data_IF_520660710963
#
_entry.id   IF_520660710963
#
_cell.length_a   1.000
_cell.length_b   1.000
_cell.length_c   1.000
_cell.angle_alpha   90.00
_cell.angle_beta   90.00
_cell.angle_gamma   90.00
#
_symmetry.space_group_name_H-M   'P 1'
#
loop_
_entity.id
_entity.type
_entity.pdbx_description
1 polymer ?
#
# COMPACT_ATOMS: atom_id res chain seq x y z
N UNK A 1 -18.96 12.46 -14.06
CA UNK A 1 -19.36 12.39 -13.24
C UNK A 1 -19.09 13.80 -12.00
N UNK A 2 -20.26 14.49 -11.84
CA UNK A 2 -19.83 15.94 -11.16
C UNK A 2 -20.43 16.00 -10.03
N UNK A 3 -19.43 16.33 -8.79
CA UNK A 3 -19.71 15.82 -7.64
C UNK A 3 -20.57 17.61 -7.44
N UNK A 4 -21.64 17.19 -6.96
CA UNK A 4 -22.63 18.42 -6.64
C UNK A 4 -22.81 18.73 -5.06
N UNK A 5 -21.76 19.20 -4.37
CA UNK A 5 -21.99 20.61 -3.34
C UNK A 5 -22.13 19.77 -1.96
N UNK A 6 -21.62 20.31 -0.88
CA UNK A 6 -21.72 19.71 0.17
C UNK A 6 -22.87 20.23 1.06
N UNK A 7 -24.20 19.76 1.37
CA UNK A 7 -24.98 20.60 2.16
C UNK A 7 -24.92 19.91 3.84
N UNK A 8 -25.14 20.78 4.70
CA UNK A 8 -25.95 20.59 5.75
C UNK A 8 -27.25 20.05 6.21
N UNK A 9 -27.31 18.69 6.50
CA UNK A 9 -28.98 18.27 6.85
C UNK A 9 -29.07 18.97 8.49
N UNK A 10 -29.46 19.10 8.84
CA UNK A 10 -30.36 19.75 10.26
C UNK A 10 -31.38 18.04 10.65
N UNK A 11 -30.66 17.34 11.55
CA UNK A 11 -32.26 16.37 11.82
C UNK A 11 -33.25 17.07 12.39
N UNK A 12 -34.54 16.32 13.09
CA UNK A 12 -35.20 16.92 13.68
C UNK A 12 -34.94 17.15 15.15
N UNK A 13 -35.50 18.55 16.23
CA UNK A 13 -35.06 18.45 17.38
C UNK A 13 -34.43 17.70 18.16
N UNK A 14 -32.80 18.64 18.56
CA UNK A 14 -32.18 17.88 19.55
C UNK A 14 -30.65 17.26 18.88
N UNK A 15 -30.73 16.97 17.76
CA UNK A 15 -29.75 15.85 16.82
C UNK A 15 -29.02 17.14 16.23
N UNK A 16 -27.72 17.18 16.50
CA UNK A 16 -26.32 17.68 15.86
C UNK A 16 -26.93 18.39 14.01
N UNK A 17 -26.44 18.96 13.66
CA UNK A 17 -26.48 19.03 12.25
C UNK A 17 -25.40 18.11 11.61
N UNK A 18 -25.68 17.13 10.60
CA UNK A 18 -24.81 16.80 10.32
C UNK A 18 -24.62 16.90 8.44
N UNK A 19 -23.13 16.87 8.16
CA UNK A 19 -22.61 17.34 6.90
C UNK A 19 -22.71 16.48 5.59
N UNK A 20 -23.50 16.23 5.10
CA UNK A 20 -22.98 15.13 3.95
C UNK A 20 -22.88 15.86 2.57
N UNK A 21 -21.79 14.84 1.43
CA UNK A 21 -21.79 14.92 0.33
C UNK A 21 -23.03 14.58 -1.00
N UNK A 22 -23.38 14.86 -1.86
CA UNK A 22 -24.31 14.33 -2.68
C UNK A 22 -24.10 14.06 -4.08
N UNK A 23 -23.89 12.66 -4.97
CA UNK A 23 -23.59 12.47 -6.33
C UNK A 23 -24.52 12.36 -6.88
N UNK A 24 -24.44 12.50 -7.95
CA UNK A 24 -25.71 12.99 -8.85
C UNK A 24 -25.14 11.97 -9.72
N UNK A 25 -25.65 10.98 -10.11
CA UNK A 25 -25.41 9.53 -11.43
C UNK A 25 -25.14 10.22 -12.83
N UNK A 26 -24.74 10.16 -13.91
CA UNK A 26 -24.86 10.26 -15.55
C UNK A 26 -26.51 9.76 -15.58
N UNK A 27 -26.36 9.87 -17.00
CA UNK A 27 -27.57 9.69 -17.57
C UNK A 27 -27.57 8.08 -17.72
N UNK A 28 -27.13 7.44 -17.76
CA UNK A 28 -26.21 6.21 -17.94
C UNK A 28 -26.77 4.82 -16.84
N UNK A 29 -26.97 6.14 -15.74
CA UNK A 29 -27.85 5.18 -14.61
C UNK A 29 -29.80 5.17 -14.64
N UNK A 30 -29.83 6.03 -15.58
CA UNK A 30 -31.65 6.50 -15.72
C UNK A 30 -32.58 4.99 -16.34
N UNK A 31 -32.12 4.15 -16.77
CA UNK A 31 -32.38 3.44 -17.35
C UNK A 31 -32.92 2.13 -16.06
N UNK A 32 -34.41 1.60 -15.99
CA UNK A 32 -34.99 1.07 -14.77
C UNK A 32 -34.29 -0.04 -14.32
N UNK A 33 -33.91 -1.07 -15.11
CA UNK A 33 -32.85 -2.12 -14.72
C UNK A 33 -31.49 -1.61 -13.79
N UNK A 34 -30.73 -0.73 -14.27
CA UNK A 34 -29.58 -0.27 -13.62
C UNK A 34 -29.79 1.14 -11.77
N UNK A 35 -31.06 1.45 -12.63
CA UNK A 35 -31.84 2.17 -11.20
C UNK A 35 -31.90 0.86 -10.17
N UNK A 36 -32.97 0.24 -10.27
CA UNK A 36 -33.19 -0.98 -9.33
C UNK A 36 -31.57 -1.65 -8.63
N UNK A 37 -30.52 -1.51 -9.50
CA UNK A 37 -29.10 -2.57 -9.24
C UNK A 37 -28.89 -1.46 -8.47
N UNK A 38 -28.60 -0.06 -8.87
CA UNK A 38 -28.38 1.10 -7.63
C UNK A 38 -28.52 1.12 -6.32
N UNK A 39 -29.79 1.07 -6.63
CA UNK A 39 -30.75 0.91 -4.94
C UNK A 39 -30.27 -0.28 -4.52
N UNK A 40 -30.37 -1.56 -5.04
CA UNK A 40 -30.08 -2.89 -4.24
C UNK A 40 -28.90 -2.70 -3.87
N UNK A 41 -27.92 -2.39 -4.48
CA UNK A 41 -25.86 -2.44 -3.75
C UNK A 41 -26.12 -1.31 -3.14
N UNK A 42 -26.60 -0.13 -2.90
CA UNK A 42 -26.21 0.94 -1.96
C UNK A 42 -27.44 0.54 -0.79
N UNK A 43 -28.59 -0.10 -0.81
CA UNK A 43 -29.20 -0.44 0.06
C UNK A 43 -28.53 -1.58 0.84
N UNK A 44 -27.98 -2.21 0.40
CA UNK A 44 -27.33 -3.78 0.93
C UNK A 44 -26.04 -2.95 2.08
N UNK A 45 -25.40 -2.12 1.10
CA UNK A 45 -24.40 -1.55 1.93
C UNK A 45 -24.59 -0.82 3.30
N UNK A 46 -25.86 -0.39 2.70
CA UNK A 46 -26.51 0.75 4.48
C UNK A 46 -27.07 -0.45 5.33
N UNK A 47 -27.62 -1.28 4.69
CA UNK A 47 -27.77 -2.72 5.78
C UNK A 47 -26.78 -2.98 6.36
N UNK A 48 -25.96 -3.76 6.09
CA UNK A 48 -25.07 -4.67 6.15
C UNK A 48 -23.51 -4.21 6.35
N UNK A 49 -23.33 -2.86 6.01
CA UNK A 49 -22.14 -1.90 6.43
C UNK A 49 -21.27 -2.35 4.88
N UNK A 50 -20.51 -1.45 4.99
CA UNK A 50 -19.15 -1.83 3.80
C UNK A 50 -18.16 -1.92 4.79
N UNK A 51 -17.24 -2.87 3.58
CA UNK A 51 -16.08 -3.34 4.10
C UNK A 51 -14.76 -2.37 5.05
N UNK A 52 -14.00 -2.68 5.00
CA UNK A 52 -12.81 -1.57 5.69
C UNK A 52 -12.55 -1.09 4.42
N UNK A 53 -12.26 0.29 4.73
CA UNK A 53 -12.03 1.22 3.50
C UNK A 53 -12.76 1.45 2.54
N UNK A 54 -14.09 1.19 2.55
CA UNK A 54 -15.40 1.77 1.45
C UNK A 54 -16.44 2.84 2.17
N UNK A 55 -16.67 3.77 1.64
CA UNK A 55 -17.39 4.84 2.68
C UNK A 55 -18.38 3.91 2.09
N UNK A 56 -19.22 3.86 3.97
CA UNK A 56 -21.06 3.48 3.40
C UNK A 56 -22.03 4.44 3.23
N UNK A 57 -22.73 4.87 2.31
CA UNK A 57 -23.97 5.06 1.85
C UNK A 57 -24.78 5.44 2.90
N UNK A 58 -25.21 6.96 2.79
CA UNK A 58 -26.23 6.83 3.87
C UNK A 58 -27.73 6.77 3.61
N UNK A 59 -27.83 7.58 2.16
CA UNK A 59 -28.73 6.51 1.44
C UNK A 59 -28.94 6.84 -0.35
N UNK A 60 -30.05 6.28 -0.92
CA UNK A 60 -29.67 6.32 -2.47
C UNK A 60 -31.36 7.30 -2.72
N UNK A 61 -31.70 7.47 -3.73
CA UNK A 61 -32.73 8.26 -4.00
C UNK A 61 -32.44 8.78 -5.89
N UNK A 62 -34.19 8.41 -6.66
CA UNK A 62 -34.68 9.08 -7.58
C UNK A 62 -34.70 10.11 -7.53
N UNK A 63 -34.33 11.26 -8.39
CA UNK A 63 -34.86 12.71 -8.10
C UNK A 63 -35.54 13.19 -9.53
N UNK A 64 -36.92 12.89 -9.22
CA UNK A 64 -37.59 13.32 -10.67
C UNK A 64 -37.59 14.41 -11.55
N UNK A 65 -37.44 15.89 -10.40
CA UNK A 65 -37.16 17.02 -11.18
C UNK A 65 -35.46 16.70 -12.01
N UNK A 66 -34.87 16.45 -11.78
CA UNK A 66 -33.74 16.12 -12.74
C UNK A 66 -33.37 14.73 -13.26
N UNK A 67 -34.29 13.94 -13.12
CA UNK A 67 -34.05 12.35 -13.96
C UNK A 67 -32.86 11.87 -13.79
N UNK A 68 -32.30 11.93 -12.34
CA UNK A 68 -30.81 11.66 -12.14
C UNK A 68 -31.27 10.83 -10.78
N UNK A 69 -30.52 9.58 -10.32
CA UNK A 69 -30.32 9.01 -9.43
C UNK A 69 -29.30 10.19 -8.42
N UNK A 70 -29.41 9.45 -7.34
CA UNK A 70 -28.58 10.98 -6.20
C UNK A 70 -28.53 9.52 -5.18
N UNK A 71 -26.76 9.82 -5.05
CA UNK A 71 -26.40 8.97 -3.47
C UNK A 71 -25.81 10.34 -2.88
N UNK A 72 -25.51 9.56 -1.29
CA UNK A 72 -25.53 10.57 -0.58
C UNK A 72 -24.90 10.11 0.35
N UNK A 73 -23.49 9.97 0.99
CA UNK A 73 -22.28 9.98 1.58
C UNK A 73 -22.26 10.72 2.73
N UNK A 74 -21.38 10.13 4.04
CA UNK A 74 -21.37 11.13 5.26
C UNK A 74 -20.21 11.90 4.27
N UNK A 75 -20.22 13.10 5.38
CA UNK A 75 -18.80 14.22 5.01
C UNK A 75 -17.84 13.73 4.83
N UNK A 76 -16.85 13.76 3.43
CA UNK A 76 -15.83 13.64 3.54
C UNK A 76 -14.91 14.90 3.32
N UNK A 77 -13.65 15.37 3.53
CA UNK A 77 -12.75 16.78 3.83
C UNK A 77 -12.39 16.92 2.29
N UNK A 78 -11.68 15.90 1.65
CA UNK A 78 -10.82 16.31 0.57
C UNK A 78 -11.13 14.74 -0.60
N UNK A 79 -10.70 15.15 -1.72
CA UNK A 79 -9.94 13.73 -2.43
C UNK A 79 -8.59 13.55 -2.28
N UNK A 80 -8.27 12.09 -2.48
CA UNK A 80 -7.23 11.92 -2.83
C UNK A 80 -6.45 12.88 -3.71
N UNK A 81 -6.66 12.89 -4.30
CA UNK A 81 -5.56 13.65 -5.63
C UNK A 81 -5.56 15.12 -5.40
N UNK A 82 -6.40 15.56 -4.41
CA UNK A 82 -5.97 17.21 -4.14
C UNK A 82 -5.12 17.20 -2.52
N UNK A 83 -5.33 15.90 -1.80
CA UNK A 83 -4.42 15.53 -1.03
C UNK A 83 -3.31 15.32 -1.49
N UNK A 84 -2.68 14.93 -2.08
CA UNK A 84 -1.72 14.31 -2.73
C UNK A 84 -0.75 15.60 -3.37
N UNK A 85 -1.50 16.48 -3.91
CA UNK A 85 -0.89 17.54 -4.76
C UNK A 85 -0.08 17.90 -3.36
N UNK A 86 -1.07 18.19 -2.37
CA UNK A 86 -0.24 18.81 -0.95
C UNK A 86 0.83 18.14 0.13
N UNK A 87 0.77 16.70 -0.67
CA UNK A 87 1.88 15.89 0.51
C UNK A 87 3.59 16.79 -0.35
N UNK A 88 3.81 17.09 0.80
CA UNK A 88 5.27 17.95 1.01
C UNK A 88 6.31 15.93 1.50
N UNK A 89 5.97 14.90 1.52
CA UNK A 89 7.02 14.06 2.52
C UNK A 89 7.98 14.37 0.97
N UNK A 90 9.27 13.78 1.96
CA UNK A 90 10.66 13.49 1.43
C UNK A 90 10.92 12.23 1.64
N UNK A 91 10.36 11.46 2.01
CA UNK A 91 10.60 9.99 2.51
C UNK A 91 9.95 8.88 0.98
N UNK A 92 10.98 8.04 0.81
CA UNK A 92 10.48 6.61 -0.07
C UNK A 92 9.55 5.82 0.32
N UNK A 93 9.52 6.00 1.62
CA UNK A 93 8.50 5.09 2.40
C UNK A 93 6.98 5.84 1.88
N UNK A 94 6.24 4.45 1.67
CA UNK A 94 4.80 5.21 1.52
C UNK A 94 4.34 5.63 2.98
N UNK A 95 3.68 6.95 3.09
CA UNK A 95 2.62 6.92 4.80
C UNK A 95 1.92 5.56 4.77
N UNK A 96 1.71 5.87 6.37
CA UNK A 96 0.55 5.01 6.76
C UNK A 96 -0.90 4.73 6.01
N UNK A 97 -1.09 6.19 5.97
CA UNK A 97 -2.66 6.48 5.30
C UNK A 97 -2.62 5.95 3.78
N UNK A 98 -1.69 6.01 3.01
CA UNK A 98 -1.26 5.42 1.63
C UNK A 98 -1.06 3.61 1.91
N UNK A 99 -0.56 2.90 2.96
CA UNK A 99 -0.41 1.48 3.11
C UNK A 99 -1.54 0.76 3.33
N UNK A 100 -2.72 1.53 4.46
CA UNK A 100 -3.49 1.31 4.60
C UNK A 100 -4.92 1.41 3.52
N UNK A 101 -4.92 2.12 2.74
CA UNK A 101 -5.97 2.49 1.84
C UNK A 101 -5.61 1.44 1.07
N UNK A 102 -4.12 0.54 0.37
CA UNK A 102 -4.03 -0.09 -0.68
C UNK A 102 -4.11 -1.49 -0.15
N UNK A 103 -4.13 -1.87 1.09
CA UNK A 103 -3.80 -2.84 2.25
C UNK A 103 -5.63 -3.00 1.92
N UNK A 104 -6.60 -1.97 2.59
CA UNK A 104 -8.36 -2.13 2.67
C UNK A 104 -8.76 -2.48 1.16
N UNK A 105 -8.17 -1.51 0.22
CA UNK A 105 -8.44 -1.91 -1.32
C UNK A 105 -8.72 -3.18 -1.91
N UNK A 106 -6.73 -3.88 -1.72
CA UNK A 106 -6.87 -5.06 -2.02
C UNK A 106 -7.78 -6.35 -0.79
N UNK A 107 -8.23 -6.22 -0.07
CA UNK A 107 -9.43 -6.89 1.23
C UNK A 107 -10.58 -6.57 0.63
N UNK A 108 -10.86 -5.66 0.04
CA UNK A 108 -12.11 -5.34 -0.55
C UNK A 108 -12.34 -5.80 -1.78
N UNK A 109 -11.25 -5.86 -2.80
CA UNK A 109 -11.86 -6.75 -4.37
C UNK A 109 -11.56 -7.98 -3.71
N UNK A 110 -11.42 -8.47 -2.88
CA UNK A 110 -11.63 -10.23 -2.20
C UNK A 110 -12.90 -10.28 -2.68
N UNK A 111 -14.10 -9.49 -1.98
CA UNK A 111 -15.10 -9.73 -1.25
C UNK A 111 -16.22 -8.91 -1.92
N UNK A 112 -16.23 -8.20 -2.96
CA UNK A 112 -16.58 -6.83 -3.82
C UNK A 112 -15.96 -7.32 -4.82
N UNK A 113 -17.03 -6.63 -6.31
CA UNK A 113 -16.16 -6.13 -7.17
C UNK A 113 -16.29 -4.75 -7.68
N UNK A 114 -15.34 -4.51 -7.18
CA UNK A 114 -14.61 -3.26 -7.23
C UNK A 114 -14.33 -2.95 -8.90
N UNK A 115 -14.88 -2.23 -9.41
CA UNK A 115 -14.61 -2.13 -10.97
C UNK A 115 -14.18 -0.59 -11.26
N UNK A 116 -13.42 0.00 -12.26
CA UNK A 116 -12.85 1.12 -11.98
C UNK A 116 -11.70 1.59 -11.14
N UNK A 117 -10.95 0.19 -11.20
CA UNK A 117 -9.74 0.71 -10.33
C UNK A 117 -8.51 2.07 -11.21
N UNK A 118 -8.40 2.18 -12.44
CA UNK A 118 -8.67 3.12 -13.22
C UNK A 118 -8.57 4.72 -12.83
N UNK A 119 -9.54 4.82 -11.76
CA UNK A 119 -10.13 6.12 -11.70
C UNK A 119 -9.81 6.42 -10.33
N UNK A 120 -9.06 7.61 -9.95
CA UNK A 120 -9.03 8.10 -8.30
C UNK A 120 -10.13 9.02 -8.36
N UNK A 121 -10.97 9.23 -8.85
CA UNK A 121 -11.55 10.12 -8.78
C UNK A 121 -12.91 10.08 -7.20
N UNK A 122 -13.11 8.49 -7.40
CA UNK A 122 -13.70 8.12 -5.96
C UNK A 122 -13.31 7.94 -5.05
N UNK A 123 -11.59 8.17 -4.75
CA UNK A 123 -11.08 7.87 -3.66
C UNK A 123 -10.82 9.25 -2.96
N UNK A 124 -11.54 9.08 -1.54
CA UNK A 124 -11.48 10.21 -0.60
C UNK A 124 -10.53 9.84 0.78
N UNK A 125 -10.24 11.85 0.82
CA UNK A 125 -9.58 11.26 2.22
C UNK A 125 -11.01 11.67 3.56
N UNK A 126 -11.00 11.17 4.40
CA UNK A 126 -11.63 11.24 5.46
C UNK A 126 -10.71 11.33 7.01
N UNK A 127 -10.98 12.25 7.76
CA UNK A 127 -10.76 12.77 9.17
C UNK A 127 -11.45 11.58 10.24
N UNK A 128 -10.92 10.81 11.32
CA UNK A 128 -11.27 9.74 11.36
C UNK A 128 -11.71 11.22 12.93
N UNK A 129 -12.84 11.10 13.57
CA UNK A 129 -13.49 11.97 14.51
C UNK A 129 -12.83 11.34 16.13
N UNK A 130 -12.09 9.96 16.01
CA UNK A 130 -11.74 9.51 17.22
C UNK A 130 -10.30 10.00 17.67
N UNK A 131 -9.24 10.14 16.74
CA UNK A 131 -8.39 9.89 17.04
C UNK A 131 -7.76 11.27 16.54
N UNK A 132 -8.70 11.88 15.18
CA UNK A 132 -7.60 12.77 14.79
C UNK A 132 -6.85 12.37 13.41
N UNK A 133 -7.11 11.27 12.94
CA UNK A 133 -6.22 10.95 11.97
C UNK A 133 -7.13 10.87 10.68
N UNK A 134 -6.28 10.62 9.61
CA UNK A 134 -6.77 10.91 8.31
C UNK A 134 -7.03 9.33 7.92
N UNK A 135 -7.84 8.84 7.37
CA UNK A 135 -7.96 7.40 6.82
C UNK A 135 -8.26 7.98 5.11
N UNK A 136 -8.32 7.35 4.22
CA UNK A 136 -8.49 6.94 2.69
C UNK A 136 -9.63 5.81 2.61
N UNK A 137 -10.53 6.11 1.89
CA UNK A 137 -11.64 5.31 1.68
C UNK A 137 -11.79 5.45 0.45
N UNK A 138 -12.46 4.65 -0.22
CA UNK A 138 -13.53 4.44 -1.49
C UNK A 138 -14.74 4.68 -1.39
N UNK A 139 -15.30 5.24 -2.99
CA UNK A 139 -16.64 5.67 -3.06
C UNK A 139 -17.27 4.71 -3.72
N UNK A 140 -17.73 3.55 -3.35
CA UNK A 140 -18.34 2.45 -4.13
C UNK A 140 -19.40 3.07 -5.22
N UNK A 141 -19.28 3.75 -6.49
CA UNK A 141 -20.14 3.96 -6.96
C UNK A 141 -21.01 2.87 -7.55
N UNK A 142 -22.10 2.75 -7.96
CA UNK A 142 -22.91 1.68 -8.12
C UNK A 142 -22.62 1.36 -10.08
N UNK A 143 -21.93 0.92 -9.89
CA UNK A 143 -21.59 -0.12 -11.55
C UNK A 143 -21.20 0.27 -12.58
N UNK A 144 -20.41 0.16 -13.86
CA UNK A 144 -20.58 -0.49 -14.91
C UNK A 144 -20.15 -2.13 -14.83
N UNK A 145 -20.90 -2.97 -15.61
CA UNK A 145 -20.84 -3.75 -15.62
C UNK A 145 -20.20 -4.34 -16.71
N UNK A 146 -19.23 -5.00 -16.72
CA UNK A 146 -18.47 -6.32 -17.59
C UNK A 146 -17.62 -7.09 -16.65
N UNK A 147 -17.22 -8.38 -15.99
CA UNK A 147 -17.10 -9.09 -15.42
C UNK A 147 -15.16 -8.63 -15.85
N UNK A 148 -14.59 -7.81 -15.09
CA UNK A 148 -13.58 -7.74 -15.16
C UNK A 148 -12.59 -8.60 -14.93
N UNK A 149 -12.22 -9.93 -15.62
CA UNK A 149 -11.22 -10.56 -15.41
C UNK A 149 -10.43 -10.57 -14.15
N UNK A 150 -9.94 -11.63 -13.18
CA UNK A 150 -9.33 -11.01 -11.99
C UNK A 150 -7.53 -10.43 -12.64
N UNK A 151 -7.21 -10.32 -14.00
CA UNK A 151 -6.22 -10.17 -14.54
C UNK A 151 -6.55 -8.41 -14.66
N UNK A 152 -7.84 -8.07 -15.00
CA UNK A 152 -7.82 -6.70 -15.82
C UNK A 152 -7.70 -5.53 -14.33
N UNK A 153 -8.71 -5.67 -13.13
CA UNK A 153 -7.96 -5.60 -12.15
C UNK A 153 -7.45 -4.88 -11.51
N UNK A 154 -5.80 -5.83 -11.30
CA UNK A 154 -4.89 -5.92 -11.14
C UNK A 154 -4.24 -4.69 -11.70
N UNK A 155 -4.00 -4.91 -13.29
CA UNK A 155 -3.19 -4.18 -14.17
C UNK A 155 -3.75 -2.31 -13.96
N UNK A 156 -5.24 -2.51 -13.94
CA UNK A 156 -5.98 -1.11 -13.87
C UNK A 156 -5.64 -0.05 -12.66
N UNK A 157 -5.18 -1.30 -11.44
CA UNK A 157 -4.76 -0.73 -9.93
C UNK A 157 -3.20 -0.49 -9.99
N UNK A 158 -2.50 -0.93 -10.44
CA UNK A 158 -1.61 -0.95 -10.64
C UNK A 158 -1.16 0.48 -11.53
N UNK A 159 -1.90 0.75 -12.64
CA UNK A 159 -1.76 2.24 -13.48
C UNK A 159 -2.30 3.23 -12.34
N UNK A 160 -3.22 2.70 -11.83
CA UNK A 160 -3.87 4.04 -11.50
C UNK A 160 -2.63 4.19 -9.83
N UNK A 161 -2.34 3.82 -9.43
CA UNK A 161 -1.17 3.91 -8.81
C UNK A 161 -0.06 4.75 -9.14
N UNK A 162 0.45 3.64 -10.84
CA UNK A 162 1.70 4.78 -10.91
C UNK A 162 1.07 5.90 -11.47
N UNK A 163 -0.12 6.36 -12.25
CA UNK A 163 -0.15 7.71 -12.60
C UNK A 163 -0.45 8.65 -11.36
N UNK A 164 -0.90 8.63 -10.16
CA UNK A 164 -1.63 9.33 -9.04
C UNK A 164 -0.63 9.55 -8.26
N UNK A 165 0.03 8.55 -7.94
CA UNK A 165 1.10 8.41 -6.36
C UNK A 165 2.01 9.59 -6.62
N UNK A 166 2.36 10.22 -5.79
CA UNK A 166 4.02 11.08 -5.53
C UNK A 166 4.77 10.49 -6.42
N UNK A 167 5.62 11.26 -7.49
CA UNK A 167 6.71 10.62 -7.88
C UNK A 167 7.79 9.99 -7.08
N UNK A 168 8.32 10.55 -5.78
CA UNK A 168 9.55 9.97 -5.25
C UNK A 168 8.69 8.38 -4.80
N UNK A 169 7.70 7.86 -4.68
CA UNK A 169 7.32 6.84 -4.10
C UNK A 169 7.26 6.29 -5.68
N UNK A 170 6.80 6.62 -6.92
CA UNK A 170 6.28 5.38 -7.91
C UNK A 170 8.03 5.66 -8.76
N UNK A 171 8.90 6.11 -7.81
CA UNK A 171 10.80 5.71 -8.27
C UNK A 171 11.18 4.88 -7.03
N UNK A 172 10.64 4.50 -6.07
CA UNK A 172 11.23 3.94 -5.21
C UNK A 172 11.10 2.44 -5.75
N UNK A 173 12.19 1.73 -5.40
CA UNK A 173 12.73 0.19 -6.40
C UNK A 173 11.48 -0.77 -5.90
N UNK A 174 11.25 -0.69 -4.43
CA UNK A 174 10.89 -1.52 -3.65
C UNK A 174 8.98 -0.86 -4.04
N UNK A 175 8.49 -0.17 -4.47
CA UNK A 175 7.21 0.59 -4.73
C UNK A 175 7.55 -0.59 -6.29
N UNK A 176 7.96 -0.04 -7.23
CA UNK A 176 7.42 -0.74 -8.59
C UNK A 176 7.81 -2.19 -8.25
N UNK A 177 9.13 -2.81 -7.78
CA UNK A 177 8.83 -4.11 -7.13
C UNK A 177 7.23 -4.36 -6.94
N UNK A 178 6.63 -4.09 -5.74
CA UNK A 178 5.37 -4.00 -5.76
C UNK A 178 4.28 -4.14 -6.66
N UNK A 179 4.29 -3.19 -7.95
CA UNK A 179 3.36 -2.81 -9.06
C UNK A 179 3.65 -3.73 -9.66
N UNK A 180 5.04 -4.86 -10.14
CA UNK A 180 4.80 -5.66 -10.89
C UNK A 180 4.30 -6.87 -10.44
N UNK A 181 4.65 -7.58 -9.17
CA UNK A 181 3.80 -8.10 -8.32
C UNK A 181 2.77 -8.03 -8.74
N UNK A 182 2.01 -7.24 -8.46
CA UNK A 182 0.43 -6.87 -8.30
C UNK A 182 0.03 -7.63 -9.74
N UNK A 183 0.53 -6.59 -10.56
CA UNK A 183 0.79 -6.88 -11.92
C UNK A 183 0.77 -8.48 -12.77
N UNK A 184 1.52 -9.52 -11.38
CA UNK A 184 1.39 -10.86 -11.79
C UNK A 184 0.19 -11.68 -11.40
N UNK A 185 0.24 -12.75 -11.90
CA UNK A 185 -1.39 -14.11 -11.77
C UNK A 185 -0.65 -14.27 -10.61
N UNK A 186 0.78 -15.07 -10.76
CA UNK A 186 1.98 -15.99 -10.04
C UNK A 186 1.29 -15.70 -8.59
N UNK A 187 1.02 -14.60 -8.27
CA UNK A 187 0.50 -14.15 -6.65
C UNK A 187 -0.38 -14.01 -6.06
N UNK A 188 -0.31 -14.74 -4.77
CA UNK A 188 -1.98 -14.60 -4.40
C UNK A 188 -2.13 -13.40 -3.65
N UNK A 189 -3.17 -12.85 -3.12
CA UNK A 189 -3.95 -11.82 -2.54
C UNK A 189 -2.71 -11.61 -1.45
N UNK A 190 -2.87 -12.97 -0.05
CA UNK A 190 -1.57 -12.86 0.64
C UNK A 190 -0.90 -12.31 0.80
N UNK A 191 -0.09 -12.73 -0.85
CA UNK A 191 1.39 -12.61 -0.97
C UNK A 191 1.15 -11.09 -1.17
N UNK A 192 0.65 -9.96 -2.31
CA UNK A 192 0.37 -8.43 -2.28
C UNK A 192 0.23 -8.41 -0.77
N UNK A 193 -0.76 -8.84 0.49
CA UNK A 193 -1.26 -8.09 1.05
C UNK A 193 0.44 -8.16 2.53
N UNK A 194 1.17 -9.14 2.16
CA UNK A 194 2.85 -9.06 3.01
C UNK A 194 3.84 -8.46 2.35
N UNK A 195 3.44 -8.26 1.44
CA UNK A 195 4.64 -7.39 0.63
C UNK A 195 5.61 -5.94 1.80
N UNK A 196 6.57 -5.83 1.30
CA UNK A 196 7.23 -5.14 2.58
C UNK A 196 7.14 -3.47 2.11
N UNK A 197 6.85 -3.28 1.28
CA UNK A 197 6.12 -1.84 1.06
C UNK A 197 4.86 -1.32 1.52
N UNK A 198 4.16 -2.60 1.96
CA UNK A 198 2.71 -2.62 2.61
C UNK A 198 2.94 -2.92 4.32
N UNK A 199 4.17 -2.79 4.47
CA UNK A 199 4.45 -3.18 6.15
C UNK A 199 5.12 -1.93 6.98
N UNK A 200 5.09 -2.14 8.13
CA UNK A 200 5.85 -0.96 8.78
C UNK A 200 7.45 -1.56 8.68
N UNK A 201 8.68 -0.46 8.87
CA UNK A 201 10.31 -0.82 8.72
C UNK A 201 10.22 -2.04 10.16
N UNK A 202 9.64 -2.01 10.87
CA UNK A 202 9.93 -3.28 12.21
C UNK A 202 9.93 -4.74 11.58
N UNK A 203 8.54 -4.83 10.49
CA UNK A 203 8.14 -6.06 9.79
C UNK A 203 8.85 -6.40 9.06
N UNK A 204 9.67 -5.13 8.12
CA UNK A 204 10.61 -5.26 7.48
C UNK A 204 11.55 -5.65 7.94
N UNK A 205 12.05 -5.10 9.05
CA UNK A 205 13.74 -5.91 10.05
C UNK A 205 13.43 -7.22 10.57
N UNK A 206 11.63 -7.61 10.89
CA UNK A 206 11.73 -9.38 10.75
C UNK A 206 12.40 -9.65 9.70
N UNK A 207 11.76 -9.66 8.58
CA UNK A 207 12.12 -10.08 7.26
C UNK A 207 13.53 -9.99 7.15
N UNK A 208 14.10 -9.22 7.29
CA UNK A 208 15.91 -9.41 7.19
C UNK A 208 16.37 -10.26 7.94
N UNK A 209 16.01 -10.34 9.04
CA UNK A 209 15.90 -11.44 10.04
C UNK A 209 15.63 -12.88 9.84
N UNK A 210 14.35 -13.01 9.58
CA UNK A 210 13.81 -14.35 9.22
C UNK A 210 14.41 -14.88 7.49
N UNK A 211 14.59 -14.04 7.04
CA UNK A 211 15.86 -14.82 5.69
C UNK A 211 16.89 -15.44 6.03
N UNK A 212 17.77 -14.94 6.80
CA UNK A 212 18.85 -14.79 7.41
C UNK A 212 19.32 -16.59 8.21
N UNK A 213 20.19 -16.83 7.34
CA UNK A 213 20.72 -18.66 7.98
C UNK A 213 22.38 -18.97 8.18
N UNK A 214 22.25 -18.72 9.01
CA UNK A 214 23.97 -19.10 9.16
C UNK A 214 24.73 -20.14 8.53
N UNK A 215 23.91 -21.28 8.19
CA UNK A 215 24.66 -21.98 7.20
C UNK A 215 23.99 -22.44 6.29
N UNK A 216 24.00 -22.50 4.72
CA UNK A 216 22.47 -22.39 3.97
C UNK A 216 23.86 -23.82 3.00
N UNK A 217 22.54 -24.52 2.27
CA UNK A 217 23.44 -25.80 1.38
C UNK A 217 23.44 -24.87 -0.42
N UNK A 218 24.00 -25.40 -0.66
CA UNK A 218 24.93 -25.18 -2.23
C UNK A 218 23.59 -24.88 -2.96
N UNK A 219 22.51 -25.51 -3.03
CA UNK A 219 21.04 -24.97 -3.37
C UNK A 219 20.37 -23.79 -3.01
N UNK A 220 20.61 -23.66 -1.49
CA UNK A 220 19.94 -22.40 -1.18
C UNK A 220 20.61 -21.07 -1.02
N UNK A 221 22.31 -21.29 -1.48
CA UNK A 221 23.21 -20.27 -1.88
C UNK A 221 22.89 -19.80 -3.10
N UNK A 222 22.16 -20.72 -4.15
CA UNK A 222 22.37 -20.32 -5.79
C UNK A 222 21.26 -19.45 -5.34
N UNK A 223 19.96 -19.78 -4.55
CA UNK A 223 18.54 -19.15 -4.82
C UNK A 223 18.78 -17.70 -4.29
N UNK A 224 19.69 -17.46 -3.19
CA UNK A 224 19.98 -16.43 -2.76
C UNK A 224 20.96 -15.80 -3.28
N UNK A 225 22.08 -16.39 -3.67
CA UNK A 225 22.43 -14.97 -5.08
C UNK A 225 21.80 -14.79 -6.49
N UNK A 226 20.88 -15.58 -6.89
CA UNK A 226 19.87 -15.34 -8.20
C UNK A 226 19.30 -14.42 -7.58
N UNK A 227 18.15 -14.06 -6.07
CA UNK A 227 17.12 -13.44 -5.92
C UNK A 227 18.06 -12.52 -5.34
N UNK A 228 18.95 -12.32 -4.49
CA UNK A 228 19.43 -10.95 -3.90
C UNK A 228 20.91 -10.81 -4.71
N UNK A 229 20.50 -10.73 -6.29
CA UNK A 229 21.95 -9.89 -7.28
C UNK A 229 22.74 -9.03 -6.76
N UNK A 230 23.97 -8.88 -5.92
CA UNK A 230 24.42 -7.90 -5.47
C UNK A 230 25.15 -6.68 -6.79
N UNK A 231 25.25 -7.21 -7.65
CA UNK A 231 25.74 -6.89 -8.60
C UNK A 231 25.09 -5.54 -9.16
N UNK A 232 23.32 -5.19 -8.79
CA UNK A 232 22.58 -4.48 -9.12
C UNK A 232 23.18 -2.97 -8.23
N UNK A 233 23.68 -3.55 -7.12
CA UNK A 233 24.41 -2.74 -6.42
C UNK A 233 26.02 -2.01 -6.44
N UNK A 234 26.00 -1.01 -7.17
CA UNK A 234 27.08 -0.25 -7.18
C UNK A 234 28.50 -1.34 -8.17
N UNK A 235 27.69 -2.02 -9.00
CA UNK A 235 28.51 -3.02 -9.66
C UNK A 235 29.18 -4.18 -8.93
N UNK A 236 28.35 -4.36 -7.68
CA UNK A 236 28.79 -5.97 -7.14
C UNK A 236 29.60 -5.65 -5.65
N UNK A 237 30.31 -4.38 -5.53
CA UNK A 237 30.99 -4.00 -4.49
C UNK A 237 29.79 -2.73 -3.58
N UNK A 238 28.58 -2.94 -2.75
CA UNK A 238 28.09 -3.03 -2.18
C UNK A 238 28.47 -1.84 -1.10
N UNK A 239 29.92 -2.17 -0.81
CA UNK A 239 29.87 -1.56 0.18
C UNK A 239 30.39 0.04 0.02
N UNK A 240 30.53 -0.08 -1.44
CA UNK A 240 31.04 1.59 -1.59
C UNK A 240 29.87 2.65 -1.13
N UNK A 241 28.67 1.99 -0.95
CA UNK A 241 27.76 3.45 0.00
C UNK A 241 27.75 3.64 1.01
N UNK A 242 28.53 2.61 2.18
CA UNK A 242 28.76 2.59 3.01
C UNK A 242 30.08 3.61 3.08
N UNK A 243 30.49 4.10 2.62
CA UNK A 243 31.82 5.08 2.84
C UNK A 243 31.58 6.67 3.34
N UNK A 244 32.55 7.06 4.70
CA UNK A 244 31.94 8.19 5.50
C UNK A 244 30.73 7.97 6.25
N UNK A 245 29.92 6.38 6.14
CA UNK A 245 29.45 5.74 7.61
C UNK A 245 30.00 4.99 8.28
N UNK A 246 30.96 5.72 9.10
CA UNK A 246 31.70 4.60 10.19
C UNK A 246 30.62 3.51 11.02
N UNK A 247 30.27 4.11 11.31
CA UNK A 247 29.21 2.60 12.24
C UNK A 247 28.69 1.43 10.90
N UNK A 248 28.39 1.99 9.98
CA UNK A 248 28.03 0.98 9.16
C UNK A 248 29.43 0.06 8.51
N UNK A 249 30.45 1.01 8.19
CA UNK A 249 31.57 0.14 7.99
C UNK A 249 32.09 -0.53 8.45
N UNK A 250 32.02 -0.55 9.77
CA UNK A 250 32.36 -1.48 11.09
C UNK A 250 31.52 -2.70 11.12
N UNK A 251 30.11 -2.80 10.84
CA UNK A 251 28.89 -3.81 11.08
C UNK A 251 29.53 -4.45 9.28
N UNK A 252 30.28 -3.90 8.11
CA UNK A 252 30.16 -4.69 6.77
C UNK A 252 31.76 -5.40 7.23
N UNK A 253 32.33 -5.38 8.07
CA UNK A 253 33.43 -5.90 8.46
C UNK A 253 33.54 -7.62 8.53
N UNK A 254 33.05 -8.05 7.78
CA UNK A 254 33.12 -9.56 7.18
C UNK A 254 33.51 -9.62 5.65
N UNK A 255 33.82 -10.72 5.23
CA UNK A 255 33.89 -11.15 3.92
C UNK A 255 33.50 -12.58 3.69
N UNK A 256 32.84 -13.09 2.79
CA UNK A 256 32.86 -14.36 2.38
C UNK A 256 33.12 -14.71 0.34
N UNK A 257 33.29 -15.85 0.19
CA UNK A 257 32.99 -15.77 -1.01
C UNK A 257 31.84 -15.76 -2.09
N UNK A 258 30.44 -15.52 -1.14
CA UNK A 258 29.31 -15.29 -1.26
C UNK A 258 28.75 -13.92 -1.16
N UNK A 259 28.59 -12.98 -2.41
CA UNK A 259 28.58 -11.30 -1.97
C UNK A 259 27.10 -11.60 -1.33
N UNK A 260 26.15 -12.42 -1.99
CA UNK A 260 24.79 -11.81 -1.44
C UNK A 260 24.39 -12.80 0.47
N UNK A 261 25.21 -13.50 0.24
CA UNK A 261 25.42 -14.29 2.19
C UNK A 261 25.82 -12.79 2.81
N UNK A 262 27.31 -12.46 2.02
CA UNK A 262 27.29 -11.64 3.26
C UNK A 262 26.66 -10.17 3.19
N UNK A 263 26.19 -9.86 2.24
CA UNK A 263 25.40 -8.32 2.15
C UNK A 263 23.96 -8.46 3.28
N UNK A 264 23.68 -9.85 3.52
CA UNK A 264 22.21 -10.06 3.90
C UNK A 264 22.50 -10.76 5.64
N UNK A 265 24.11 -10.76 6.06
CA UNK A 265 24.79 -11.03 6.97
C UNK A 265 25.15 -9.54 7.91
N UNK A 266 25.36 -8.30 6.91
CA UNK A 266 25.20 -6.92 6.62
C UNK A 266 24.40 -5.74 7.37
N UNK A 267 23.27 -6.42 6.87
CA UNK A 267 21.50 -6.19 6.60
C UNK A 267 21.31 -6.92 8.39
N UNK A 268 21.42 -8.05 8.34
CA UNK A 268 20.88 -8.80 9.62
C UNK A 268 21.32 -7.97 10.83
N UNK A 269 22.99 -7.75 10.58
CA UNK A 269 23.95 -6.80 11.77
C UNK A 269 23.43 -5.87 12.05
N UNK A 270 22.94 -4.94 11.06
CA UNK A 270 22.64 -3.39 11.24
C UNK A 270 21.33 -3.61 11.71
N UNK A 271 20.17 -4.25 11.76
CA UNK A 271 19.00 -4.47 12.14
C UNK A 271 18.97 -4.90 13.58
N UNK A 272 19.77 -5.94 14.00
CA UNK A 272 19.76 -6.84 15.17
C UNK A 272 20.32 -5.53 16.62
N UNK A 273 21.39 -4.72 15.78
CA UNK A 273 22.37 -4.02 16.28
C UNK A 273 22.07 -2.21 16.25
N UNK A 274 21.12 -2.06 15.15
CA UNK A 274 21.11 -0.82 15.29
C UNK A 274 21.12 0.06 16.33
N UNK A 275 20.09 -0.36 17.27
CA UNK A 275 19.53 0.69 18.56
C UNK A 275 20.57 0.65 19.36
N UNK A 276 21.74 -0.41 19.80
CA UNK A 276 22.54 -0.42 20.63
C UNK A 276 23.74 0.64 19.75
N UNK A 277 23.50 0.71 18.95
CA UNK A 277 24.71 1.83 17.94
C UNK A 277 23.72 2.92 18.05
N UNK A 278 22.83 3.63 17.94
CA UNK A 278 22.17 4.44 18.26
C UNK A 278 22.21 5.28 19.46
N UNK A 279 23.47 4.92 20.24
CA UNK A 279 24.13 5.74 21.23
C UNK A 279 25.27 6.54 20.56
N UNK A 280 25.46 6.17 19.62
CA UNK A 280 26.70 6.48 18.92
C UNK A 280 25.95 7.41 17.66
N UNK A 281 24.70 7.71 17.42
CA UNK A 281 24.20 8.43 16.23
C UNK A 281 23.45 9.59 17.12
N UNK A 282 23.20 9.86 18.63
CA UNK A 282 23.02 10.15 19.48
C UNK A 282 22.23 12.00 19.29
N UNK A 283 22.81 12.29 18.15
CA UNK A 283 22.55 14.00 17.62
C UNK A 283 21.00 13.80 17.42
N UNK A 284 20.14 12.94 17.14
CA UNK A 284 18.77 12.70 16.56
C UNK A 284 17.89 12.50 18.05
N UNK A 285 17.96 13.87 18.98
CA UNK A 285 16.41 13.33 19.30
C UNK A 285 15.27 13.29 18.56
N UNK A 286 15.12 12.93 17.69
CA UNK A 286 14.09 13.62 16.60
C UNK A 286 13.39 12.06 16.05
N UNK A 287 12.81 11.29 16.40
CA UNK A 287 11.93 9.98 15.54
C UNK A 287 13.40 8.75 15.37
N UNK A 288 13.14 7.52 16.18
CA UNK A 288 13.84 6.26 15.69
C UNK A 288 13.28 5.86 14.34
N UNK A 289 14.28 5.78 13.49
CA UNK A 289 14.10 5.51 12.19
C UNK A 289 14.43 4.30 12.55
N UNK A 290 13.64 3.21 11.85
CA UNK A 290 13.29 2.01 11.97
C UNK A 290 14.82 1.34 10.78
N UNK A 291 15.34 0.65 11.72
CA UNK A 291 16.82 -0.18 10.92
C UNK A 291 16.65 -0.39 9.41
N UNK A 292 15.61 -1.32 9.09
CA UNK A 292 15.49 -1.58 7.94
C UNK A 292 14.43 -0.31 6.86
N UNK A 293 14.79 0.86 7.50
CA UNK A 293 14.63 1.60 6.51
C UNK A 293 16.32 2.64 6.63
N UNK A 294 16.38 2.53 6.74
CA UNK A 294 18.19 2.53 6.26
C UNK A 294 19.05 1.61 5.73
N UNK A 295 18.31 0.43 5.50
CA UNK A 295 19.15 -0.59 4.44
C UNK A 295 18.27 -0.19 3.41
N UNK A 296 17.42 -0.08 3.20
CA UNK A 296 16.35 0.49 2.50
C UNK A 296 16.97 1.68 1.45
N UNK A 297 17.34 2.87 2.14
CA UNK A 297 17.76 3.79 1.72
C UNK A 297 18.91 3.76 0.93
N UNK A 298 19.91 2.96 1.39
CA UNK A 298 21.84 2.73 0.83
C UNK A 298 20.78 1.85 -0.29
N UNK A 299 20.53 0.71 -0.10
CA UNK A 299 20.17 -0.51 -1.45
C UNK A 299 18.45 -0.41 -1.37
N UNK A 300 17.72 0.61 -2.43
CA UNK A 300 16.69 0.50 -2.78
C UNK A 300 15.57 -1.10 -3.26
N UNK A 301 15.57 -1.01 -3.26
CA UNK A 301 14.69 -2.88 -3.96
C UNK A 301 14.93 -4.12 -3.08
N UNK A 302 16.56 -3.90 -2.33
CA UNK A 302 17.19 -5.28 -1.51
C UNK A 302 15.56 -5.48 -0.67
N UNK A 303 14.71 -4.99 0.09
CA UNK A 303 13.64 -5.77 0.75
C UNK A 303 12.72 -6.54 0.08
N UNK A 304 12.45 -6.08 -0.90
CA UNK A 304 11.33 -6.91 -2.01
C UNK A 304 12.18 -8.09 -2.50
N UNK A 305 13.26 -7.54 -2.69
CA UNK A 305 14.42 -8.99 -3.41
C UNK A 305 14.46 -10.11 -2.10
N UNK A 306 14.37 -9.89 -0.72
CA UNK A 306 14.08 -11.03 0.31
C UNK A 306 12.75 -11.14 0.86
N UNK A 307 12.00 -10.34 0.38
CA UNK A 307 10.49 -10.50 0.42
C UNK A 307 9.92 -12.11 -1.00
N UNK A 308 10.40 -12.00 -1.89
CA UNK A 308 10.41 -12.78 -2.98
C UNK A 308 11.63 -14.17 -2.64
N UNK A 309 12.38 -14.03 -2.24
CA UNK A 309 13.23 -14.91 -1.58
C UNK A 309 12.12 -15.67 -0.36
N UNK A 310 11.70 -15.17 0.50
CA UNK A 310 11.12 -15.60 1.16
C UNK A 310 9.66 -16.68 0.97
N UNK A 311 9.24 -16.02 -0.40
CA UNK A 311 8.53 -17.17 -0.89
C UNK A 311 8.74 -18.13 -1.65
N UNK A 312 10.36 -18.30 -1.67
CA UNK A 312 10.97 -19.70 -2.07
C UNK A 312 10.59 -20.71 -1.18
N UNK A 313 10.11 -21.91 -1.76
CA UNK A 313 9.79 -22.86 -0.55
C UNK A 313 11.37 -23.58 -0.28
N UNK A 314 11.74 -23.31 -1.57
CA UNK A 314 13.52 -24.38 -1.42
C UNK A 314 14.71 -23.75 -0.83
N UNK A 315 14.12 -22.34 -0.41
CA UNK A 315 15.30 -21.65 0.18
C UNK A 315 14.53 -21.45 1.84
N UNK A 316 13.23 -21.59 2.04
CA UNK A 316 12.78 -21.55 3.49
C UNK A 316 12.85 -23.06 4.20
N UNK A 317 13.01 -24.48 3.36
CA UNK A 317 12.88 -25.62 3.61
C UNK A 317 14.30 -25.90 4.30
N UNK A 318 14.51 -26.25 5.66
CA UNK A 318 15.53 -26.51 6.52
C UNK A 318 16.02 -28.16 6.19
N UNK A 319 16.90 -28.20 5.32
CA UNK A 319 17.41 -29.26 5.11
C UNK A 319 17.10 -30.70 6.08
N UNK A 320 15.72 -31.13 6.14
CA UNK A 320 15.63 -32.55 7.29
C UNK A 320 17.12 -33.42 7.07
N UNK A 321 17.63 -32.91 8.15
CA UNK A 321 19.51 -34.15 8.45
C UNK A 321 18.54 -35.18 8.45
#
# INVERSE_FOLDING_TARGET
MDLFGCMNVKGRSGTKSQSVKFFILGEEFNDDAKKVEVYKKSIDLIKHGSPRGVITPIFVTYCSRFSRMIVCYPYFDESLSDWLKRYKGGSSNLPYEIRIMIRNLLAAIEHQDINRLEDISPIVCVKSKRDNTMEVKVILLPVQSEQSSKAKWRTSFSSLLRKNMHQTWVEDKDFEAFLLMLESNEYTLENLMGHPVLQDGDSNGRLILDCFRETLTPAQHKELEEKLNVQKYDGGDWRLRLQGKTPLENMSKRSTAYPGHDFLWFARKTVAHFNENDAKFKNATVNRVPAANVIKDLYPGFISDLYKLSLEPQYLNRALG
#
